data_IF_060415929107
#
_entry.id   IF_060415929107
#
_cell.length_a   1.000
_cell.length_b   1.000
_cell.length_c   1.000
_cell.angle_alpha   90.00
_cell.angle_beta   90.00
_cell.angle_gamma   90.00
#
_symmetry.space_group_name_H-M   'P 1'
#
loop_
_entity.id
_entity.type
_entity.pdbx_description
1 polymer ?
#
# COMPACT_ATOMS: atom_id res chain seq x y z
N UNK A 1 -0.35 -1.14 27.31
CA UNK A 1 0.80 -0.03 27.02
C UNK A 1 0.12 -0.50 25.26
N UNK A 2 -0.44 0.34 24.44
CA UNK A 2 -0.37 -0.02 22.66
C UNK A 2 1.24 0.33 22.67
N UNK A 3 1.58 -1.23 22.06
CA UNK A 3 2.82 -0.98 21.14
C UNK A 3 2.65 0.04 19.84
N UNK A 4 3.44 1.19 19.86
CA UNK A 4 3.51 2.18 19.16
C UNK A 4 3.55 1.69 18.00
N UNK A 5 1.86 1.19 16.82
CA UNK A 5 2.41 1.06 15.83
C UNK A 5 2.04 1.98 14.60
N UNK A 6 3.88 2.89 14.75
CA UNK A 6 3.95 4.16 14.24
C UNK A 6 5.09 3.91 12.93
N UNK A 7 4.29 4.04 11.80
CA UNK A 7 5.11 4.08 10.07
C UNK A 7 5.39 5.17 10.06
N UNK A 8 7.51 5.05 10.27
CA UNK A 8 7.98 6.57 9.95
C UNK A 8 8.12 6.05 8.01
N UNK A 9 8.13 7.04 7.33
CA UNK A 9 8.32 7.34 5.96
C UNK A 9 9.16 8.28 5.06
N UNK A 10 10.29 7.85 5.40
CA UNK A 10 11.45 8.91 4.68
C UNK A 10 11.33 9.32 3.05
N UNK A 11 10.52 10.14 3.08
CA UNK A 11 10.35 10.85 1.64
C UNK A 11 11.69 11.36 0.76
N UNK A 12 12.62 10.76 1.09
CA UNK A 12 13.91 11.28 0.43
C UNK A 12 13.93 9.93 -0.34
N UNK A 13 13.71 8.59 0.59
CA UNK A 13 14.05 7.64 -0.37
C UNK A 13 13.02 7.40 -2.03
N UNK A 14 11.79 8.20 -2.38
CA UNK A 14 10.92 8.17 -3.58
C UNK A 14 12.06 8.54 -4.45
N UNK A 15 13.48 9.27 -4.66
CA UNK A 15 14.26 9.32 -5.77
C UNK A 15 15.46 7.97 -5.68
N UNK A 16 15.05 6.99 -4.83
CA UNK A 16 15.88 6.03 -4.66
C UNK A 16 15.51 4.97 -5.88
N UNK A 17 16.49 4.47 -5.99
CA UNK A 17 16.09 3.09 -6.94
C UNK A 17 15.23 2.23 -6.48
N UNK A 18 14.79 0.85 -7.06
CA UNK A 18 13.21 0.20 -6.93
C UNK A 18 13.84 -1.02 -5.83
N UNK A 19 14.89 -1.41 -5.50
CA UNK A 19 15.52 -2.24 -4.61
C UNK A 19 15.17 -1.76 -3.29
N UNK A 20 16.28 -0.34 -3.13
CA UNK A 20 16.36 0.48 -2.01
C UNK A 20 15.36 0.65 -1.35
N UNK A 21 14.01 1.07 -2.25
CA UNK A 21 12.85 1.39 -1.29
C UNK A 21 11.87 -0.14 -0.94
N UNK A 22 12.42 -1.22 -1.90
CA UNK A 22 12.09 -2.07 -1.19
C UNK A 22 12.80 -3.01 -0.61
N UNK A 23 13.69 -2.58 -0.24
CA UNK A 23 14.79 -3.33 1.23
C UNK A 23 14.67 -2.47 2.62
N UNK A 24 13.70 -0.74 2.42
CA UNK A 24 13.32 -0.27 3.21
C UNK A 24 12.10 -0.81 4.11
N UNK A 25 11.06 -0.79 2.96
CA UNK A 25 9.95 -1.29 2.88
C UNK A 25 9.71 -2.68 3.69
N UNK A 26 10.60 -3.67 3.46
CA UNK A 26 10.55 -5.08 3.73
C UNK A 26 11.63 -4.73 5.11
N UNK A 27 12.37 -4.12 5.88
CA UNK A 27 12.79 -3.58 7.05
C UNK A 27 11.62 -3.10 7.99
N UNK A 28 10.95 -2.12 7.73
CA UNK A 28 9.71 -2.03 8.25
C UNK A 28 8.45 -2.86 8.40
N UNK A 29 8.49 -3.61 7.32
CA UNK A 29 7.43 -4.75 7.64
C UNK A 29 7.90 -5.56 8.65
N UNK A 30 9.11 -6.24 8.90
CA UNK A 30 10.14 -7.13 9.81
C UNK A 30 10.00 -6.90 11.15
N UNK A 31 9.98 -5.46 11.33
CA UNK A 31 9.76 -4.70 12.26
C UNK A 31 8.73 -5.02 13.21
N UNK A 32 7.32 -5.17 12.71
CA UNK A 32 6.13 -5.59 12.91
C UNK A 32 5.38 -6.94 12.63
N UNK A 33 7.32 -8.14 12.61
CA UNK A 33 6.50 -9.40 12.67
C UNK A 33 6.59 -9.70 11.51
N UNK A 34 6.16 -9.29 10.52
CA UNK A 34 5.83 -9.83 9.34
C UNK A 34 7.26 -11.00 8.82
N UNK A 35 7.10 -12.21 8.28
CA UNK A 35 7.95 -13.14 7.88
C UNK A 35 8.46 -12.77 6.17
N UNK A 36 9.31 -13.62 6.43
CA UNK A 36 9.72 -13.66 4.92
C UNK A 36 8.96 -14.35 4.02
N UNK A 37 8.49 -15.28 4.10
CA UNK A 37 7.10 -15.90 3.26
C UNK A 37 6.42 -14.95 3.16
N UNK A 38 5.67 -14.74 4.33
CA UNK A 38 4.89 -13.23 3.74
C UNK A 38 5.40 -12.27 2.91
N UNK A 39 6.33 -11.86 3.04
CA UNK A 39 6.75 -10.81 2.48
C UNK A 39 7.40 -11.16 0.79
N UNK A 40 7.93 -12.82 0.46
CA UNK A 40 7.61 -12.92 -0.74
C UNK A 40 6.75 -13.25 -1.30
N UNK A 41 5.20 -13.96 -0.62
CA UNK A 41 4.11 -14.07 -1.66
C UNK A 41 3.34 -12.34 -1.54
N UNK A 42 3.94 -11.08 -1.16
CA UNK A 42 3.81 -10.24 -2.20
C UNK A 42 4.22 -10.04 -3.43
N UNK A 43 5.39 -10.71 -4.04
CA UNK A 43 5.50 -11.26 -5.26
C UNK A 43 4.99 -11.53 -5.84
N UNK A 44 4.08 -12.50 -5.72
CA UNK A 44 3.04 -13.18 -6.53
C UNK A 44 2.18 -12.13 -6.53
N UNK A 45 1.43 -11.16 -5.38
CA UNK A 45 0.05 -10.10 -5.98
C UNK A 45 0.61 -9.27 -6.83
N UNK A 46 1.97 -8.78 -6.87
CA UNK A 46 2.70 -7.95 -7.73
C UNK A 46 2.66 -8.36 -8.79
N UNK A 47 3.23 -9.40 -9.19
CA UNK A 47 2.88 -9.94 -11.01
C UNK A 47 1.68 -10.41 -11.20
N UNK A 48 0.52 -10.63 -10.31
CA UNK A 48 -0.58 -10.48 -10.81
C UNK A 48 -1.47 -8.94 -11.40
N UNK A 49 -1.09 -8.01 -10.36
CA UNK A 49 -1.30 -7.02 -10.78
C UNK A 49 -0.43 -6.13 -12.10
N UNK A 50 0.58 -6.97 -12.70
CA UNK A 50 1.19 -6.53 -13.76
C UNK A 50 0.70 -7.00 -14.96
N UNK A 51 -0.17 -8.38 -14.91
CA UNK A 51 -0.53 -9.55 -15.90
C UNK A 51 -2.20 -8.82 -15.91
N UNK A 52 -2.59 -8.04 -15.10
CA UNK A 52 -3.78 -7.65 -15.77
C UNK A 52 -3.62 -5.79 -15.26
N UNK A 53 -2.83 -5.13 -15.33
CA UNK A 53 -2.64 -3.97 -15.97
C UNK A 53 -3.35 -3.45 -14.75
N UNK A 54 -2.86 -3.24 -13.65
CA UNK A 54 -4.32 -2.86 -12.55
C UNK A 54 -3.54 -2.73 -11.22
N UNK A 55 -2.38 -1.88 -11.34
CA UNK A 55 -1.54 -1.40 -10.43
C UNK A 55 -2.11 -0.65 -9.71
N UNK A 56 -3.10 0.38 -9.95
CA UNK A 56 -3.80 1.29 -9.43
C UNK A 56 -5.04 0.88 -8.98
N UNK A 57 -5.63 -0.14 -8.88
CA UNK A 57 -6.52 -0.61 -8.27
C UNK A 57 -6.73 -1.42 -7.05
N UNK A 58 -5.78 -1.66 -6.13
CA UNK A 58 -5.57 -2.24 -5.37
C UNK A 58 -6.57 -1.62 -4.15
N UNK A 59 -6.43 -0.17 -4.01
CA UNK A 59 -6.60 1.04 -2.90
C UNK A 59 -7.69 1.69 -3.21
N UNK A 60 -8.26 1.50 -4.60
CA UNK A 60 -8.89 2.61 -5.48
C UNK A 60 -10.21 3.50 -4.84
N UNK A 61 -10.04 4.52 -4.44
CA UNK A 61 -11.70 4.90 -4.08
C UNK A 61 -12.14 6.88 -4.76
N UNK A 62 -13.44 6.27 -5.19
CA UNK A 62 -14.25 7.81 -5.69
C UNK A 62 -14.56 8.99 -5.17
N UNK A 63 -14.93 9.88 -5.93
CA UNK A 63 -15.37 11.08 -5.47
C UNK A 63 -16.56 11.91 -6.33
N UNK A 64 -17.19 13.09 -5.62
CA UNK A 64 -18.27 13.03 -6.17
C UNK A 64 -17.66 14.76 -6.92
N UNK A 65 -19.11 15.21 -7.54
CA UNK A 65 -19.02 16.05 -8.30
C UNK A 65 -18.19 17.57 -7.60
N UNK A 66 -18.74 17.29 -6.50
CA UNK A 66 -18.90 18.47 -5.64
C UNK A 66 -17.31 18.41 -4.90
N UNK A 67 -16.15 17.68 -5.06
CA UNK A 67 -15.08 17.98 -4.90
C UNK A 67 -14.98 16.43 -3.41
N UNK A 68 -16.43 16.11 -2.45
CA UNK A 68 -16.09 15.70 -1.66
C UNK A 68 -16.38 13.91 -1.36
N UNK A 69 -15.45 13.38 -1.51
CA UNK A 69 -15.47 11.57 -0.84
C UNK A 69 -13.76 11.04 -1.26
N UNK A 70 -13.82 10.60 -0.49
CA UNK A 70 -13.07 9.35 -0.50
C UNK A 70 -13.68 7.68 -0.95
N UNK A 71 -14.04 7.11 -1.82
CA UNK A 71 -15.37 5.66 -2.20
C UNK A 71 -14.57 5.05 -2.79
N UNK A 72 -14.21 4.35 -2.11
CA UNK A 72 -13.46 2.68 -2.23
C UNK A 72 -14.38 1.92 -3.04
N UNK A 73 -14.41 2.08 -4.33
CA UNK A 73 -15.28 1.53 -5.33
C UNK A 73 -14.63 0.02 -5.41
N UNK A 74 -14.93 -0.85 -4.69
CA UNK A 74 -14.77 -1.93 -4.88
C UNK A 74 -14.90 -3.07 -6.03
N UNK A 75 -16.05 -2.46 -6.63
CA UNK A 75 -16.93 -2.93 -8.05
C UNK A 75 -16.09 -2.31 -9.03
N UNK A 76 -15.06 -1.07 -9.11
CA UNK A 76 -14.43 -0.84 -10.10
C UNK A 76 -13.18 -0.48 -9.97
N UNK A 77 -12.58 -1.71 -9.11
CA UNK A 77 -11.02 -2.08 -8.84
C UNK A 77 -11.18 -3.15 -9.85
N UNK A 78 -11.84 -3.14 -11.03
CA UNK A 78 -11.45 -4.39 -12.05
C UNK A 78 -10.60 -4.26 -13.04
N UNK A 79 -9.61 -4.64 -13.37
CA UNK A 79 -9.02 -4.37 -14.32
C UNK A 79 -9.95 -4.04 -15.57
N UNK A 80 -9.46 -3.86 -17.35
CA UNK A 80 -9.57 -3.88 -18.41
C UNK A 80 -10.37 -5.44 -18.70
N UNK A 81 -9.43 -6.88 -18.47
CA UNK A 81 -9.76 -8.19 -18.97
C UNK A 81 -10.88 -8.61 -17.52
N UNK A 82 -11.27 -7.67 -16.67
CA UNK A 82 -12.31 -8.08 -16.04
C UNK A 82 -11.60 -9.04 -14.75
N UNK A 83 -10.29 -9.02 -14.24
CA UNK A 83 -9.74 -8.70 -12.67
C UNK A 83 -9.86 -8.34 -11.81
N UNK A 84 -10.51 -8.85 -10.95
CA UNK A 84 -10.65 -7.81 -9.25
C UNK A 84 -9.26 -7.80 -8.58
N UNK A 85 -9.09 -6.38 -9.01
CA UNK A 85 -7.47 -6.39 -8.12
C UNK A 85 -8.11 -6.16 -6.80
N UNK A 86 -8.88 -5.37 -5.89
CA UNK A 86 -9.05 -5.42 -4.52
C UNK A 86 -9.64 -6.77 -3.99
N UNK A 87 -10.66 -7.45 -4.58
CA UNK A 87 -11.01 -8.92 -3.89
C UNK A 87 -9.43 -10.16 -4.24
N UNK A 88 -8.70 -9.50 -4.98
CA UNK A 88 -7.43 -10.41 -5.28
C UNK A 88 -6.66 -9.99 -3.93
N UNK A 89 -6.86 -8.49 -3.56
CA UNK A 89 -5.80 -8.16 -2.56
C UNK A 89 -6.27 -8.87 -1.08
N UNK A 90 -7.89 -8.69 -0.89
CA UNK A 90 -8.45 -9.27 0.19
C UNK A 90 -8.49 -10.80 0.75
N UNK A 91 -8.38 -11.64 -0.61
CA UNK A 91 -7.70 -13.04 -0.17
C UNK A 91 -6.79 -13.16 0.15
N UNK A 92 -5.69 -12.24 -0.14
CA UNK A 92 -4.51 -12.53 0.82
C UNK A 92 -4.55 -12.60 2.19
N UNK A 93 -3.41 -13.40 2.61
CA UNK A 93 -3.64 -13.38 4.19
C UNK A 93 -3.39 -11.92 4.62
N UNK A 94 -3.49 -11.82 5.88
CA UNK A 94 -3.72 -10.67 6.29
C UNK A 94 -2.10 -9.64 6.73
N UNK A 95 -1.24 -10.82 6.64
CA UNK A 95 0.34 -10.29 7.08
C UNK A 95 1.24 -10.18 5.57
N UNK A 96 0.50 -10.61 4.46
CA UNK A 96 0.42 -10.33 3.34
C UNK A 96 0.25 -8.87 2.96
N UNK A 97 -0.89 -8.92 3.00
CA UNK A 97 -1.75 -7.67 2.99
C UNK A 97 -0.79 -6.47 3.44
N UNK A 98 -0.87 -6.21 4.62
CA UNK A 98 -0.16 -5.06 5.53
C UNK A 98 1.41 -5.17 4.69
N UNK A 99 1.85 -5.95 4.88
CA UNK A 99 3.31 -6.05 3.85
C UNK A 99 3.13 -5.54 2.52
N UNK A 100 2.39 -5.43 1.62
CA UNK A 100 1.70 -5.00 0.22
C UNK A 100 1.67 -3.52 0.62
N UNK A 101 0.82 -2.91 1.61
CA UNK A 101 0.41 -1.75 2.11
C UNK A 101 1.63 -0.75 2.71
N UNK A 102 2.54 -1.81 3.25
CA UNK A 102 3.93 -0.66 3.92
C UNK A 102 4.76 -0.53 2.35
N UNK A 103 5.20 -1.66 1.37
CA UNK A 103 5.01 -1.09 0.37
C UNK A 103 4.90 0.06 -0.75
N UNK A 104 3.67 -0.15 -0.13
CA UNK A 104 3.58 1.26 -1.63
C UNK A 104 3.40 2.59 -0.70
N UNK A 105 3.47 2.44 0.17
CA UNK A 105 4.05 3.61 0.68
C UNK A 105 5.38 4.14 0.44
N UNK A 106 6.57 3.11 0.03
CA UNK A 106 8.17 3.60 -0.16
C UNK A 106 7.77 3.35 -1.77
N UNK A 107 7.30 2.60 -2.58
CA UNK A 107 7.52 2.33 -3.92
C UNK A 107 6.74 2.54 -4.99
N UNK A 108 5.24 3.65 -4.83
CA UNK A 108 4.21 3.58 -5.75
C UNK A 108 3.44 5.13 -5.63
N UNK A 109 2.99 5.87 -6.68
CA UNK A 109 2.22 6.57 -6.54
C UNK A 109 1.71 7.52 -5.34
N UNK A 110 1.76 8.60 -5.27
CA UNK A 110 0.65 9.20 -4.57
C UNK A 110 -0.40 8.75 -4.40
N UNK A 111 -1.45 8.59 -5.13
CA UNK A 111 -2.80 8.03 -4.97
C UNK A 111 -2.83 7.10 -4.32
N UNK A 112 -1.83 5.80 -4.50
CA UNK A 112 -1.79 4.13 -4.18
C UNK A 112 -1.32 4.29 -2.89
N UNK A 113 -0.26 5.16 -2.41
CA UNK A 113 0.62 5.78 -1.52
C UNK A 113 -1.10 6.25 -0.02
N UNK A 114 -1.44 7.48 -0.54
CA UNK A 114 -2.53 7.63 0.43
C UNK A 114 -3.40 6.93 0.43
N UNK A 115 -3.96 5.29 -0.35
CA UNK A 115 -5.10 4.32 -0.56
C UNK A 115 -3.96 3.26 0.82
N UNK A 116 -2.89 2.92 0.26
CA UNK A 116 -2.32 2.43 1.53
C UNK A 116 -1.85 2.58 2.96
N UNK A 117 -1.93 4.25 3.01
CA UNK A 117 -2.00 4.59 4.11
C UNK A 117 -3.43 4.72 4.96
N UNK A 118 -4.41 4.90 4.10
CA UNK A 118 -5.68 4.57 4.76
C UNK A 118 -6.16 3.41 5.23
N UNK A 119 -5.56 1.85 4.18
CA UNK A 119 -5.73 0.66 4.48
C UNK A 119 -5.16 0.54 5.88
N UNK A 120 -3.95 1.09 6.14
CA UNK A 120 -3.04 0.49 7.02
C UNK A 120 -3.56 1.38 8.35
N UNK A 121 -4.09 2.59 8.15
CA UNK A 121 -4.83 3.02 9.50
C UNK A 121 -6.54 2.76 10.06
N UNK A 122 -7.33 2.34 9.10
CA UNK A 122 -8.64 2.15 9.55
C UNK A 122 -8.74 0.45 9.41
N UNK A 123 -7.85 -0.64 8.74
CA UNK A 123 -7.76 -1.67 8.98
C UNK A 123 -6.86 -2.32 9.81
N UNK A 124 -5.76 -1.69 9.76
CA UNK A 124 -4.51 -2.61 10.63
C UNK A 124 -4.47 -1.95 11.82
N UNK A 125 -4.45 -0.54 11.82
CA UNK A 125 -4.70 0.39 12.94
C UNK A 125 -3.17 0.84 13.34
N UNK A 126 -2.77 1.49 12.40
CA UNK A 126 -1.26 2.16 11.90
C UNK A 126 -1.38 3.27 11.99
N UNK A 127 -0.43 4.38 12.30
CA UNK A 127 -0.28 5.36 11.89
C UNK A 127 1.09 5.98 10.96
N UNK A 128 0.74 6.15 10.64
CA UNK A 128 2.02 6.95 9.01
C UNK A 128 2.39 8.12 9.28
N UNK A 129 3.89 8.36 9.66
CA UNK A 129 4.24 9.52 9.75
C UNK A 129 4.90 9.99 8.44
N UNK A 130 5.00 10.57 7.53
CA UNK A 130 5.87 11.14 6.83
C UNK A 130 6.99 12.17 6.92
N UNK A 131 8.05 12.14 6.93
CA UNK A 131 9.28 12.72 7.20
C UNK A 131 10.07 13.28 5.75
N UNK A 132 11.06 14.32 5.80
CA UNK A 132 11.74 14.71 4.59
C UNK A 132 11.15 15.56 3.68
N UNK A 133 12.14 15.90 2.78
CA UNK A 133 11.57 16.86 2.08
C UNK A 133 10.08 16.35 0.99
N UNK A 134 9.17 17.43 1.63
CA UNK A 134 8.10 17.97 0.71
C UNK A 134 7.01 16.78 1.60
N UNK A 135 7.54 16.22 2.99
CA UNK A 135 6.73 15.48 3.94
C UNK A 135 5.33 15.94 4.26
N UNK A 136 4.90 17.76 4.14
CA UNK A 136 3.93 18.33 4.04
C UNK A 136 2.96 17.98 3.33
N UNK A 137 3.34 17.68 2.31
CA UNK A 137 2.11 17.28 1.43
C UNK A 137 1.54 15.63 1.31
N UNK A 138 1.26 14.98 2.60
CA UNK A 138 1.52 13.55 2.78
C UNK A 138 0.57 13.90 4.19
#
# INVERSE_FOLDING_TARGET
>A
MADNKQITVDTSLYGAYADRKTAEANRVARSFGISDEALAKVEDYKAALTEHDAWDLPFLGYVNEDGYGYAFVSDQAVARDGWDAYKAFRALPLDVQTAFAIRMLFTHRDVDRYGANMYLHYERGFNVKFEGPGANHW
#
